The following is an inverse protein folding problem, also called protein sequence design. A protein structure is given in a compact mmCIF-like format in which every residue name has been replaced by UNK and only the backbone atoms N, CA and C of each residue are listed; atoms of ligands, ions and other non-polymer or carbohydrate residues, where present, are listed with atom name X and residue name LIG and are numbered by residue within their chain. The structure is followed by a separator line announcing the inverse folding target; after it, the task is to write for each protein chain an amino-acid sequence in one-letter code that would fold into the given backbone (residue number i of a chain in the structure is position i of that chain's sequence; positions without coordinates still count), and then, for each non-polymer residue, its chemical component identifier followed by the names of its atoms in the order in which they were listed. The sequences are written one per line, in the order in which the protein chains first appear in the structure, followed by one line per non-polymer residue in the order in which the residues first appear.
data_IF_023754309458
#
_entry.id   IF_023754309458
#
_cell.length_a   1.000
_cell.length_b   1.000
_cell.length_c   1.000
_cell.angle_alpha   90.00
_cell.angle_beta   90.00
_cell.angle_gamma   90.00
#
_symmetry.space_group_name_H-M   'P 1'
#
loop_
_entity.id
_entity.type
_entity.pdbx_description
1 polymer ?
#
# COMPACT_ATOMS: atom_id res chain seq x y z
N UNK A 1 -32.02 15.29 -14.58
CA UNK A 1 -30.86 15.81 -14.48
C UNK A 1 -29.42 14.88 -14.68
N UNK A 2 -28.69 14.90 -15.24
CA UNK A 2 -27.58 13.91 -15.89
C UNK A 2 -26.62 14.24 -14.69
N UNK A 3 -26.25 13.24 -14.13
CA UNK A 3 -25.27 13.44 -13.06
C UNK A 3 -24.25 12.84 -13.66
N UNK A 4 -23.54 13.50 -14.37
CA UNK A 4 -21.83 12.72 -15.05
C UNK A 4 -20.85 12.73 -14.17
N UNK A 5 -20.96 11.25 -14.09
CA UNK A 5 -20.10 10.63 -13.00
C UNK A 5 -18.70 10.64 -13.70
N UNK A 6 -18.43 10.94 -14.51
CA UNK A 6 -16.82 11.16 -15.50
C UNK A 6 -16.14 12.15 -14.79
N UNK A 7 -16.73 13.09 -13.92
CA UNK A 7 -16.20 14.55 -13.56
C UNK A 7 -14.61 13.52 -12.38
N UNK A 8 -13.82 13.55 -12.99
CA UNK A 8 -12.57 13.12 -12.28
C UNK A 8 -11.06 14.53 -12.29
N UNK A 9 -12.25 15.41 -12.45
CA UNK A 9 -11.36 16.88 -12.38
C UNK A 9 -11.53 18.02 -11.52
N UNK A 10 -11.33 18.67 -10.55
CA UNK A 10 -11.91 20.03 -9.92
C UNK A 10 -9.72 20.88 -10.64
N UNK A 11 -10.40 21.93 -11.03
CA UNK A 11 -9.48 22.65 -11.18
C UNK A 11 -8.35 23.10 -10.38
N UNK A 12 -6.89 22.51 -10.35
CA UNK A 12 -6.06 22.54 -9.20
C UNK A 12 -5.82 21.88 -8.14
N UNK A 13 -6.88 20.51 -8.27
CA UNK A 13 -6.69 19.27 -7.70
C UNK A 13 -5.82 18.19 -8.42
N UNK A 14 -5.17 17.50 -7.65
CA UNK A 14 -4.47 16.15 -7.21
C UNK A 14 -5.22 14.86 -7.76
N UNK A 15 -4.76 14.25 -8.74
CA UNK A 15 -5.81 12.95 -9.31
C UNK A 15 -5.91 11.89 -8.17
N UNK A 16 -7.39 11.72 -7.57
CA UNK A 16 -7.76 10.61 -6.54
C UNK A 16 -8.32 9.52 -7.59
N UNK A 17 -7.96 8.47 -7.93
CA UNK A 17 -7.93 7.34 -8.81
C UNK A 17 -8.55 6.34 -7.84
N UNK A 18 -9.16 5.71 -7.92
CA UNK A 18 -9.36 4.25 -7.09
C UNK A 18 -9.20 2.95 -8.56
N UNK A 19 -8.87 1.98 -7.92
CA UNK A 19 -8.02 0.91 -8.99
C UNK A 19 -8.20 0.41 -9.64
N UNK A 20 -9.60 0.13 -10.80
CA UNK A 20 -9.59 -0.75 -11.35
C UNK A 20 -9.93 0.17 -12.79
N UNK A 21 -9.28 -0.33 -13.61
CA UNK A 21 -9.03 0.29 -15.20
C UNK A 21 -8.32 1.30 -15.71
N UNK A 22 -7.02 0.82 -15.89
CA UNK A 22 -6.21 1.10 -17.00
C UNK A 22 -5.15 -0.54 -17.45
N UNK A 23 -5.16 -0.99 -18.32
CA UNK A 23 -4.38 -1.60 -19.12
C UNK A 23 -3.34 -0.47 -19.11
N UNK A 24 -2.26 -0.82 -18.41
CA UNK A 24 -1.35 1.23 -18.77
C UNK A 24 -1.22 2.07 -17.89
N UNK A 25 -2.03 2.03 -16.39
CA UNK A 25 -1.78 2.82 -15.47
C UNK A 25 -0.48 3.17 -14.85
N UNK A 26 0.09 3.54 -15.13
CA UNK A 26 1.63 4.06 -14.25
C UNK A 26 1.52 5.33 -14.36
N UNK A 27 2.21 6.10 -13.31
CA UNK A 27 2.24 7.27 -13.27
C UNK A 27 3.45 7.87 -12.50
N UNK A 28 4.20 8.94 -13.54
CA UNK A 28 5.45 9.44 -13.22
C UNK A 28 5.60 9.73 -11.52
N UNK A 29 4.17 9.85 -10.59
CA UNK A 29 4.24 10.41 -9.31
C UNK A 29 2.92 9.84 -8.90
N UNK A 30 2.70 9.32 -8.24
CA UNK A 30 1.89 9.00 -6.99
C UNK A 30 2.14 9.83 -5.47
N UNK A 31 0.80 9.93 -5.10
CA UNK A 31 0.82 10.73 -3.89
C UNK A 31 -0.16 9.31 -2.88
N UNK A 32 0.31 8.98 -2.20
CA UNK A 32 -0.09 8.25 -1.18
C UNK A 32 -0.91 8.76 0.47
N UNK A 33 -1.72 8.91 0.45
CA UNK A 33 -2.22 9.93 1.79
C UNK A 33 -2.88 9.39 2.15
N UNK A 34 -3.14 9.28 4.30
CA UNK A 34 -3.65 8.75 5.18
C UNK A 34 -3.09 7.52 5.45
N UNK A 35 -1.96 7.10 5.04
CA UNK A 35 -1.02 5.71 5.61
C UNK A 35 -1.23 5.35 7.17
N UNK A 36 -1.85 6.30 8.09
CA UNK A 36 -1.97 6.06 9.27
C UNK A 36 -2.83 4.74 9.73
N UNK A 37 -4.04 4.88 8.29
CA UNK A 37 -5.29 3.77 8.33
C UNK A 37 -4.98 2.07 7.85
N UNK A 38 -3.44 2.00 7.26
CA UNK A 38 -2.54 0.94 7.19
C UNK A 38 -1.98 0.62 8.33
N UNK A 39 -1.59 1.63 8.92
CA UNK A 39 -0.60 1.43 10.37
C UNK A 39 -1.64 1.54 11.28
N UNK A 40 -2.56 1.76 11.48
CA UNK A 40 -3.36 1.27 12.53
C UNK A 40 -4.38 -0.19 12.66
N UNK A 41 -4.11 -0.89 11.13
CA UNK A 41 -4.70 -1.57 11.10
C UNK A 41 -4.28 -3.12 10.03
N UNK A 42 -2.17 -2.95 10.12
CA UNK A 42 -1.27 -3.56 9.87
C UNK A 42 -1.56 -5.25 9.51
N UNK A 43 -2.64 -5.99 10.34
CA UNK A 43 -2.91 -7.02 10.14
C UNK A 43 -3.84 -7.29 8.52
N UNK A 44 -4.78 -5.87 8.18
CA UNK A 44 -5.32 -6.13 7.13
C UNK A 44 -4.73 -6.41 6.13
N UNK A 45 -4.91 -7.46 5.43
CA UNK A 45 -4.18 -7.76 4.18
C UNK A 45 -4.91 -6.94 2.79
N UNK A 46 -6.01 -6.63 2.76
CA UNK A 46 -6.75 -5.79 1.69
C UNK A 46 -5.78 -4.33 1.94
N UNK A 47 -5.98 -3.55 3.21
CA UNK A 47 -5.11 -1.97 3.49
C UNK A 47 -3.88 -2.31 2.91
N UNK A 48 -2.85 -3.55 3.27
CA UNK A 48 -1.18 -3.36 2.88
C UNK A 48 -1.81 -3.85 0.96
N UNK A 49 -2.74 -4.74 0.42
CA UNK A 49 -2.36 -4.52 -1.10
C UNK A 49 -2.64 -3.38 -1.74
N UNK A 50 -3.69 -2.69 -0.98
CA UNK A 50 -3.64 -1.22 -1.55
C UNK A 50 -2.75 -0.63 -1.55
N UNK A 51 -1.64 -0.48 -0.56
CA UNK A 51 -0.80 0.48 -0.27
C UNK A 51 0.16 -0.13 -1.28
N UNK A 52 0.54 -1.06 -1.59
CA UNK A 52 1.29 -1.97 -2.38
C UNK A 52 1.22 -1.74 -3.76
N UNK A 53 -0.51 -1.99 -4.30
CA UNK A 53 -1.06 -1.61 -5.45
C UNK A 53 -0.32 0.22 -5.76
N UNK A 54 -0.44 0.77 -4.65
CA UNK A 54 -0.55 2.60 -4.96
C UNK A 54 1.16 2.52 -5.59
N UNK A 55 1.79 2.14 -4.80
CA UNK A 55 3.51 2.03 -4.93
C UNK A 55 3.87 1.94 -5.91
N UNK A 56 3.76 0.49 -6.53
CA UNK A 56 3.99 -0.42 -7.90
C UNK A 56 3.20 0.88 -8.89
N UNK A 57 2.48 1.14 -8.98
CA UNK A 57 2.30 2.53 -9.87
C UNK A 57 3.38 3.57 -10.18
N UNK A 58 3.79 4.14 -9.24
CA UNK A 58 4.65 4.76 -9.42
C UNK A 58 6.13 4.81 -10.51
N UNK A 59 6.25 5.24 -11.37
CA UNK A 59 7.41 4.98 -12.39
C UNK A 59 8.98 6.05 -12.11
N UNK A 60 8.58 6.71 -11.40
CA UNK A 60 9.64 7.99 -10.53
C UNK A 60 9.70 8.11 -9.54
N UNK A 61 8.08 8.54 -8.71
CA UNK A 61 8.29 9.30 -7.86
C UNK A 61 7.38 9.20 -6.93
N UNK A 62 7.33 8.38 -5.91
CA UNK A 62 5.82 8.66 -4.64
C UNK A 62 6.59 8.70 -3.77
N UNK A 63 4.90 9.79 -2.82
CA UNK A 63 4.93 10.32 -1.31
C UNK A 63 4.45 9.77 -0.86
N UNK A 64 4.35 9.55 0.34
CA UNK A 64 3.81 8.82 1.25
C UNK A 64 3.44 9.91 2.47
N UNK A 65 1.89 9.88 2.82
CA UNK A 65 1.88 10.68 4.29
C UNK A 65 0.64 10.35 4.75
N UNK A 66 0.46 10.35 5.90
CA UNK A 66 -0.14 9.94 7.20
C UNK A 66 0.11 10.79 8.53
N UNK A 67 -1.07 11.10 9.47
CA UNK A 67 -0.89 11.12 10.81
C UNK A 67 -0.70 10.34 12.19
N UNK A 68 -0.35 10.68 12.97
CA UNK A 68 0.33 9.96 14.20
C UNK A 68 1.80 9.76 14.00
N UNK A 69 2.14 8.53 15.03
CA UNK A 69 3.14 8.12 15.43
C UNK A 69 2.78 6.57 15.31
N UNK A 70 3.51 5.48 14.81
CA UNK A 70 3.74 4.46 14.47
C UNK A 70 4.55 3.74 13.93
N UNK A 71 5.05 2.53 14.41
CA UNK A 71 6.09 1.53 14.36
C UNK A 71 6.61 1.68 12.65
N UNK A 72 5.46 1.58 12.13
CA UNK A 72 5.58 1.13 10.05
C UNK A 72 6.27 2.56 9.77
N UNK A 73 5.98 3.68 10.30
CA UNK A 73 6.79 4.66 9.64
C UNK A 73 8.40 4.59 10.06
N UNK A 74 8.61 4.68 10.86
CA UNK A 74 10.21 4.23 11.25
C UNK A 74 10.29 2.95 10.52
N UNK A 75 10.05 2.29 10.44
CA UNK A 75 10.08 1.42 9.40
C UNK A 75 10.42 1.78 7.49
N UNK A 76 9.43 2.64 7.41
CA UNK A 76 9.28 2.86 6.00
C UNK A 76 10.69 4.32 5.75
N UNK A 77 11.03 4.55 7.27
CA UNK A 77 12.02 5.64 7.21
C UNK A 77 13.56 4.72 6.75
N UNK A 78 13.89 4.00 7.29
CA UNK A 78 14.66 2.89 7.50
C UNK A 78 15.13 2.51 6.28
N UNK A 79 13.79 1.89 5.44
CA UNK A 79 13.92 1.47 4.01
C UNK A 79 14.56 2.13 2.81
N UNK A 80 14.12 3.99 3.40
CA UNK A 80 14.28 4.82 2.82
C UNK A 80 15.79 5.40 2.91
N UNK A 81 16.09 4.98 4.06
CA UNK A 81 17.59 5.46 4.38
C UNK A 81 18.40 4.25 3.77
N UNK A 82 17.67 3.08 4.29
CA UNK A 82 19.06 2.00 3.45
C UNK A 82 19.41 2.25 1.46
N UNK A 83 18.59 2.93 1.42
CA UNK A 83 18.78 3.31 -0.20
C UNK A 83 18.27 2.02 -1.17
N UNK A 84 19.62 1.28 -1.88
CA UNK A 84 19.56 0.38 -2.92
C UNK A 84 19.90 -1.37 -1.68
N UNK A 85 19.99 -0.83 -0.72
CA UNK A 85 19.99 -2.48 0.25
C UNK A 85 18.83 -2.41 1.06
N UNK A 86 17.67 -3.63 1.21
CA UNK A 86 17.00 -3.99 1.88
C UNK A 86 17.35 -5.46 2.20
N UNK A 87 17.52 -5.09 4.00
CA UNK A 87 17.17 -6.55 4.96
C UNK A 87 16.29 -6.60 5.82
N UNK A 88 15.88 -7.62 5.53
CA UNK A 88 14.26 -7.92 6.11
C UNK A 88 14.83 -9.44 7.02
N UNK A 89 14.46 -9.50 8.22
CA UNK A 89 14.14 -10.91 9.35
C UNK A 89 13.14 -11.90 8.66
N UNK A 90 12.81 -12.66 7.98
CA UNK A 90 12.31 -13.33 7.86
C UNK A 90 12.02 -14.31 8.81
N UNK A 91 10.89 -14.53 9.84
CA UNK A 91 10.21 -15.05 10.64
C UNK A 91 9.44 -16.81 10.72
N UNK A 92 10.13 -17.17 10.17
CA UNK A 92 9.47 -18.78 9.64
C UNK A 92 8.39 -18.81 10.54
N UNK A 93 6.90 -18.73 10.27
CA UNK A 93 5.76 -19.24 11.30
C UNK A 93 6.16 -20.72 11.83
N UNK A 94 5.82 -20.90 12.58
CA UNK A 94 6.08 -22.45 13.53
C UNK A 94 5.36 -23.40 12.76
N UNK A 95 5.99 -24.17 11.90
CA UNK A 95 5.26 -25.10 11.45
C UNK A 95 4.30 -25.72 12.43
N UNK A 96 2.59 -25.35 11.61
CA UNK A 96 1.25 -26.24 12.57
C UNK A 96 1.64 -27.34 11.85
N UNK A 97 1.84 -28.98 12.80
CA UNK A 97 1.70 -30.14 12.55
C UNK A 97 0.05 -30.07 12.31
N UNK A 98 -0.27 -30.36 11.03
CA UNK A 98 -1.33 -31.01 10.63
C UNK A 98 -1.19 -32.75 11.06
N UNK A 99 -1.56 -32.76 12.57
CA UNK A 99 -1.08 -34.01 13.28
C UNK A 99 -2.60 -34.43 12.10
N UNK A 100 -2.00 -35.91 11.49
CA UNK A 100 -2.91 -36.81 10.76
C UNK A 100 -4.48 -37.62 12.03
N UNK A 101 -5.31 -36.98 11.16
CA UNK A 101 -6.35 -37.68 11.73
C UNK A 101 -7.05 -38.79 10.27
N UNK A 102 -6.21 -39.31 10.09
CA UNK A 102 -6.10 -40.57 9.78
C UNK A 102 -7.10 -41.58 10.56
N UNK A 103 -8.16 -42.16 9.78
CA UNK A 103 -9.36 -43.54 10.41
C UNK A 103 -9.20 -43.85 11.90
N UNK A 104 -10.21 -43.58 12.39
CA UNK A 104 -11.16 -44.78 12.89
C UNK A 104 -12.42 -45.26 12.75
#
# INVERSE_FOLDING_TARGET
SHVDRDRFWKDGGVTISRVPRAKGNEADMVYVVGIDNVARNESDVSLRNQLFVALTRARGWASVSGVGDYPMYSEIRQVIESGDTFTFTYKRPLKRDIGDLEDS
#
